data_IF_407431762760
#
_entry.id   IF_407431762760
#
_cell.length_a   1.000
_cell.length_b   1.000
_cell.length_c   1.000
_cell.angle_alpha   90.00
_cell.angle_beta   90.00
_cell.angle_gamma   90.00
#
_symmetry.space_group_name_H-M   'P 1'
#
loop_
_entity.id
_entity.type
_entity.pdbx_description
1 polymer ?
#
# COMPACT_ATOMS: atom_id res chain seq x y z
N UNK A 1 34.37 11.81 2.48
CA UNK A 1 33.46 10.29 3.00
C UNK A 1 31.87 10.75 2.31
N UNK A 2 31.61 11.77 1.88
CA UNK A 2 30.26 12.67 1.37
C UNK A 2 30.65 12.58 -0.02
N UNK A 3 31.78 12.55 -0.88
CA UNK A 3 31.81 12.45 -2.29
C UNK A 3 31.27 11.17 -2.29
N UNK A 4 31.83 9.75 -1.67
CA UNK A 4 31.58 8.49 -2.17
C UNK A 4 30.29 8.10 -1.84
N UNK A 5 29.62 8.46 -1.04
CA UNK A 5 28.24 8.45 -1.02
C UNK A 5 27.17 9.40 -2.41
N UNK A 6 27.59 10.60 -2.17
CA UNK A 6 27.13 10.90 -3.95
C UNK A 6 27.36 10.29 -5.06
N UNK A 7 28.77 9.79 -5.47
CA UNK A 7 29.04 9.23 -6.19
C UNK A 7 28.26 7.45 -6.84
N UNK A 8 27.88 7.24 -5.52
CA UNK A 8 27.09 5.69 -4.83
C UNK A 8 25.57 6.42 -5.27
N UNK A 9 24.97 7.65 -4.93
CA UNK A 9 23.50 7.93 -5.17
C UNK A 9 23.57 8.42 -6.69
N UNK A 10 24.53 8.95 -7.08
CA UNK A 10 24.54 8.94 -8.97
C UNK A 10 24.12 7.73 -9.07
N UNK A 11 25.17 6.98 -9.30
CA UNK A 11 25.55 5.66 -9.66
C UNK A 11 23.81 5.09 -9.35
N UNK A 12 23.55 4.99 -8.45
CA UNK A 12 21.69 4.01 -7.90
C UNK A 12 20.76 4.85 -8.86
N UNK A 13 20.93 5.87 -9.23
CA UNK A 13 19.61 6.78 -9.67
C UNK A 13 19.95 6.92 -11.33
N UNK A 14 21.39 6.27 -11.95
CA UNK A 14 21.48 6.00 -13.45
C UNK A 14 20.85 4.36 -13.51
N UNK A 15 21.19 3.62 -12.72
CA UNK A 15 20.62 2.20 -12.75
C UNK A 15 19.52 2.07 -12.31
N UNK A 16 18.68 2.25 -11.65
CA UNK A 16 17.07 2.49 -11.46
C UNK A 16 16.23 2.94 -13.05
N UNK A 17 16.71 4.06 -13.75
CA UNK A 17 16.41 4.69 -14.67
C UNK A 17 16.70 3.27 -16.08
N UNK A 18 17.94 3.22 -15.91
CA UNK A 18 18.08 2.08 -16.73
C UNK A 18 16.91 1.00 -16.55
N UNK A 19 17.13 0.24 -15.46
CA UNK A 19 15.82 -0.70 -15.26
C UNK A 19 14.62 -0.46 -16.14
N UNK A 20 14.15 0.47 -15.07
CA UNK A 20 12.58 1.51 -15.72
C UNK A 20 12.63 1.60 -16.97
N UNK A 21 13.49 2.14 -17.77
CA UNK A 21 13.44 1.65 -19.47
C UNK A 21 13.56 0.06 -20.15
N UNK A 22 14.29 -0.50 -19.22
CA UNK A 22 14.29 -2.13 -20.11
C UNK A 22 12.67 -2.53 -19.32
N UNK A 23 12.29 -2.67 -18.62
CA UNK A 23 10.84 -2.93 -18.46
C UNK A 23 9.87 -2.30 -19.38
N UNK A 24 10.14 -1.20 -19.59
CA UNK A 24 8.84 -0.58 -20.52
C UNK A 24 9.33 -0.91 -21.76
N UNK A 25 10.67 -1.19 -22.28
CA UNK A 25 11.07 -1.90 -23.84
C UNK A 25 10.85 -2.73 -24.13
N UNK A 26 10.66 -3.72 -22.94
CA UNK A 26 10.01 -5.27 -23.10
C UNK A 26 8.78 -5.48 -23.23
N UNK A 27 7.94 -4.13 -23.02
CA UNK A 27 6.11 -4.23 -22.77
C UNK A 27 5.74 -5.16 -21.48
N UNK A 28 6.72 -4.75 -20.47
CA UNK A 28 6.32 -5.22 -18.80
C UNK A 28 4.97 -5.05 -18.46
N UNK A 29 4.76 -5.01 -17.32
CA UNK A 29 3.60 -4.01 -16.59
C UNK A 29 3.99 -2.67 -16.49
N UNK A 30 3.42 -1.90 -17.06
CA UNK A 30 3.50 -0.45 -17.11
C UNK A 30 2.72 0.37 -16.06
N UNK A 31 1.63 -0.34 -15.58
CA UNK A 31 0.90 0.29 -14.75
C UNK A 31 1.79 0.07 -13.38
N UNK A 32 2.25 -1.24 -13.43
CA UNK A 32 2.77 -2.08 -11.89
C UNK A 32 4.11 -0.84 -11.91
N UNK A 33 4.78 -0.59 -13.29
CA UNK A 33 6.31 0.21 -13.06
C UNK A 33 5.86 1.40 -12.87
N UNK A 34 4.89 1.80 -13.03
CA UNK A 34 4.66 3.81 -13.09
C UNK A 34 4.03 3.79 -11.48
N UNK A 35 3.33 2.98 -10.90
CA UNK A 35 2.80 2.76 -9.34
C UNK A 35 4.10 2.45 -8.83
N UNK A 36 5.09 1.81 -9.13
CA UNK A 36 6.25 1.81 -8.13
C UNK A 36 7.35 2.99 -8.03
N UNK A 37 7.09 4.00 -9.40
CA UNK A 37 8.15 5.44 -9.37
C UNK A 37 7.01 5.95 -8.85
N UNK A 38 5.83 6.26 -8.82
CA UNK A 38 5.09 6.97 -8.10
C UNK A 38 5.21 7.03 -6.66
N UNK A 39 5.17 5.46 -6.07
CA UNK A 39 5.44 5.32 -4.66
C UNK A 39 6.98 6.06 -4.10
N UNK A 40 7.78 5.68 -5.24
CA UNK A 40 9.68 6.09 -4.79
C UNK A 40 9.53 7.35 -5.06
N UNK A 41 8.93 8.63 -5.86
CA UNK A 41 8.75 9.67 -5.96
C UNK A 41 8.65 10.14 -4.37
N UNK A 42 7.07 9.75 -4.01
CA UNK A 42 6.71 9.93 -2.86
C UNK A 42 7.36 9.91 -1.29
N UNK A 43 8.08 8.48 -1.02
CA UNK A 43 9.14 8.17 -0.48
C UNK A 43 9.93 9.08 -0.58
N UNK A 44 10.96 9.60 -1.22
CA UNK A 44 11.96 10.83 -1.87
C UNK A 44 10.92 11.46 -1.17
N UNK A 45 10.44 12.57 -1.66
CA UNK A 45 9.38 13.48 -1.14
C UNK A 45 9.52 13.49 0.68
N UNK A 46 8.80 12.54 1.26
CA UNK A 46 9.04 12.63 2.32
C UNK A 46 10.17 12.28 3.70
N UNK A 47 11.36 11.53 2.53
CA UNK A 47 12.57 11.93 3.23
C UNK A 47 12.91 13.12 3.72
N UNK A 48 12.90 14.32 2.29
CA UNK A 48 13.45 15.65 2.56
C UNK A 48 12.58 16.15 3.50
N UNK A 49 11.21 16.31 3.82
CA UNK A 49 10.25 16.22 4.63
C UNK A 49 11.09 16.11 6.07
N UNK A 50 11.05 14.30 6.57
CA UNK A 50 11.43 14.35 7.36
C UNK A 50 13.13 15.00 7.91
N UNK A 51 13.84 14.86 7.09
CA UNK A 51 15.10 15.06 6.95
C UNK A 51 15.23 17.04 7.30
N UNK A 52 14.18 17.52 7.06
CA UNK A 52 14.39 18.66 7.13
C UNK A 52 13.82 18.92 8.80
N UNK A 53 12.76 18.37 9.22
CA UNK A 53 12.21 18.50 10.57
C UNK A 53 13.21 18.27 11.40
N UNK A 54 14.05 17.07 10.91
CA UNK A 54 14.95 15.83 12.12
C UNK A 54 16.25 16.86 11.84
N UNK A 55 16.78 17.75 11.44
CA UNK A 55 17.82 18.65 11.38
C UNK A 55 19.00 17.67 10.54
N UNK A 56 18.69 16.55 9.73
CA UNK A 56 19.66 15.85 9.35
C UNK A 56 20.98 16.28 9.06
N UNK A 57 21.96 15.76 9.49
CA UNK A 57 23.04 16.02 8.18
C UNK A 57 23.28 15.77 6.63
N UNK A 58 24.47 16.42 6.08
CA UNK A 58 23.83 15.89 4.80
C UNK A 58 24.28 14.29 4.63
N UNK A 59 25.21 13.87 4.84
CA UNK A 59 25.99 12.67 4.61
C UNK A 59 24.40 11.23 5.21
N UNK A 60 23.59 11.78 5.94
CA UNK A 60 22.18 11.21 6.67
C UNK A 60 21.50 11.29 5.74
N UNK A 61 21.35 12.62 4.97
CA UNK A 61 20.30 12.47 4.04
C UNK A 61 20.73 11.69 2.92
N UNK A 62 21.79 11.36 2.50
CA UNK A 62 22.19 10.62 1.20
C UNK A 62 21.78 9.21 1.67
N UNK A 63 22.54 8.84 3.08
CA UNK A 63 22.37 7.57 3.56
C UNK A 63 21.09 7.15 3.04
N UNK A 64 19.76 8.09 3.76
CA UNK A 64 18.09 7.33 3.93
C UNK A 64 17.82 7.60 2.29
N UNK A 65 18.20 8.32 1.46
CA UNK A 65 18.17 8.52 -0.08
C UNK A 65 18.48 7.38 -0.58
N UNK A 66 19.93 7.18 -0.42
CA UNK A 66 20.53 5.25 -0.91
C UNK A 66 19.43 4.89 -0.20
N UNK A 67 19.13 4.39 0.69
CA UNK A 67 18.27 3.25 1.35
C UNK A 67 16.76 3.12 0.73
N UNK A 68 16.24 3.90 -0.13
CA UNK A 68 15.10 4.51 -0.54
C UNK A 68 15.20 4.05 -2.04
N UNK A 69 16.18 4.27 -2.80
CA UNK A 69 16.59 4.00 -3.84
C UNK A 69 16.74 2.49 -3.77
N UNK A 70 17.92 1.94 -3.17
CA UNK A 70 18.03 0.16 -3.38
C UNK A 70 16.92 -0.47 -2.99
N UNK A 71 15.72 0.28 -1.90
CA UNK A 71 14.56 -1.14 -2.02
C UNK A 71 14.03 -0.67 -3.38
N UNK A 72 13.68 0.52 -3.73
CA UNK A 72 12.91 0.52 -5.44
C UNK A 72 13.30 -0.39 -6.36
N UNK A 73 14.71 -0.46 -6.56
CA UNK A 73 15.87 -1.42 -6.83
C UNK A 73 15.42 -2.61 -7.07
N UNK A 74 15.43 -3.13 -6.25
CA UNK A 74 14.80 -4.46 -5.24
C UNK A 74 13.38 -4.71 -5.74
N UNK A 75 12.46 -3.93 -5.52
CA UNK A 75 10.90 -3.98 -6.67
C UNK A 75 11.21 -3.86 -7.44
N UNK A 76 11.83 -3.16 -8.52
CA UNK A 76 12.10 -3.80 -10.32
C UNK A 76 12.62 -4.72 -10.63
N UNK A 77 13.66 -5.25 -9.96
CA UNK A 77 13.96 -6.48 -9.88
C UNK A 77 12.95 -7.43 -10.38
N UNK A 78 12.45 -7.50 -9.00
CA UNK A 78 11.02 -8.80 -8.80
C UNK A 78 10.23 -8.25 -9.88
N UNK A 79 10.36 -7.10 -10.14
CA UNK A 79 8.91 -6.94 -11.01
C UNK A 79 9.57 -7.36 -12.80
N UNK A 80 10.46 -7.37 -13.21
CA UNK A 80 11.05 -7.75 -14.08
C UNK A 80 11.64 -9.33 -14.40
N UNK A 81 11.32 -9.81 -12.74
CA UNK A 81 11.44 -11.21 -12.23
C UNK A 81 10.19 -12.30 -12.63
N UNK A 82 9.11 -11.21 -13.33
CA UNK A 82 7.39 -11.73 -13.28
C UNK A 82 6.82 -11.93 -11.77
N UNK A 83 7.98 -11.31 -10.47
CA UNK A 83 7.14 -11.90 -9.57
C UNK A 83 6.18 -10.00 -8.69
N UNK A 84 5.25 -10.96 -8.10
CA UNK A 84 4.47 -10.04 -7.56
C UNK A 84 5.29 -9.08 -6.68
N UNK A 85 4.64 -7.45 -7.10
CA UNK A 85 5.05 -6.89 -5.65
C UNK A 85 4.41 -6.74 -4.51
N UNK A 86 4.53 -7.56 -3.83
CA UNK A 86 3.62 -7.63 -2.54
C UNK A 86 4.22 -6.68 -1.71
N UNK A 87 2.21 -5.74 -1.94
CA UNK A 87 1.49 -4.47 -1.51
C UNK A 87 2.28 -4.41 0.15
N UNK A 88 2.82 -3.14 0.84
CA UNK A 88 3.36 -3.37 2.25
C UNK A 88 1.92 -3.83 2.90
N UNK A 89 1.73 -4.54 3.82
CA UNK A 89 0.96 -4.87 4.54
C UNK A 89 0.82 -3.74 5.46
N UNK A 90 0.02 -3.68 5.56
CA UNK A 90 -0.41 -2.03 6.63
C UNK A 90 -0.27 -3.10 7.92
N UNK A 91 1.11 -1.89 8.78
CA UNK A 91 0.59 -2.68 9.83
C UNK A 91 -0.71 -2.65 10.67
N UNK A 92 -1.02 -3.46 11.39
CA UNK A 92 -2.46 -3.64 12.18
C UNK A 92 -2.18 -2.16 13.04
N UNK A 93 -3.13 -1.53 12.72
CA UNK A 93 -3.03 0.00 14.17
C UNK A 93 -2.92 -0.36 15.11
N UNK A 94 -1.80 0.39 15.94
CA UNK A 94 -2.00 -0.32 17.70
C UNK A 94 -3.14 0.51 18.28
N UNK A 95 -3.72 1.81 17.22
CA UNK A 95 -4.91 2.19 18.31
C UNK A 95 -6.12 0.77 17.86
N UNK A 96 -6.29 -0.05 16.62
CA UNK A 96 -7.24 -0.92 17.09
C UNK A 96 -8.19 -1.70 18.17
N UNK A 97 -7.02 -1.78 19.26
CA UNK A 97 -7.47 -2.64 20.16
C UNK A 97 -7.53 -1.80 21.04
N UNK A 98 -8.79 -0.79 21.64
CA UNK A 98 -8.92 -0.29 22.48
C UNK A 98 -9.97 -0.86 23.37
N UNK A 99 -10.13 -1.68 25.13
CA UNK A 99 -10.53 -1.81 25.27
C UNK A 99 -11.73 -1.45 25.83
N UNK A 100 -11.88 -0.36 25.55
CA UNK A 100 -13.12 0.68 25.61
C UNK A 100 -14.45 0.54 24.58
N UNK A 101 -14.18 0.06 23.52
CA UNK A 101 -15.07 -0.53 22.53
C UNK A 101 -15.91 -1.89 23.51
N UNK A 102 -16.34 -1.67 24.25
CA UNK A 102 -17.70 -2.17 24.66
C UNK A 102 -18.87 -2.57 23.62
N UNK A 103 -18.45 -4.26 24.13
CA UNK A 103 -19.62 -5.10 23.33
C UNK A 103 -20.89 -4.46 23.64
N UNK A 104 -21.42 -3.77 22.51
CA UNK A 104 -22.65 -3.47 23.17
C UNK A 104 -23.95 -4.45 22.50
N UNK A 105 -24.04 -5.19 23.11
CA UNK A 105 -24.90 -6.24 22.63
C UNK A 105 -26.15 -5.50 22.69
N UNK A 106 -26.69 -5.53 21.60
CA UNK A 106 -27.75 -5.01 21.51
C UNK A 106 -28.60 -5.84 20.24
N UNK A 107 -28.78 -7.15 20.53
CA UNK A 107 -29.67 -7.69 20.26
C UNK A 107 -31.44 -6.92 20.25
N UNK A 108 -31.80 -6.77 18.11
CA UNK A 108 -33.12 -5.85 18.19
C UNK A 108 -33.42 -6.85 16.51
N UNK A 109 -34.76 -7.41 16.09
CA UNK A 109 -36.10 -6.95 17.37
C UNK A 109 -36.75 -8.44 17.31
N UNK A 110 -37.94 -8.51 17.62
CA UNK A 110 -39.39 -9.35 17.88
C UNK A 110 -39.44 -10.12 19.04
N UNK A 111 -40.28 -10.04 19.83
CA UNK A 111 -41.51 -10.80 20.43
C UNK A 111 -43.16 -10.52 20.17
N UNK A 112 -43.77 -11.50 19.66
CA UNK A 112 -43.81 -12.80 20.35
C UNK A 112 -43.92 -14.47 19.26
N UNK A 113 -43.94 -14.87 20.28
CA UNK A 113 -44.10 -16.52 19.59
C UNK A 113 -45.23 -16.61 19.14
N UNK A 114 -45.90 -17.43 17.99
CA UNK A 114 -46.87 -18.34 17.65
C UNK A 114 -46.16 -19.32 16.79
N UNK A 115 -46.69 -20.54 16.90
CA UNK A 115 -46.11 -21.51 16.46
C UNK A 115 -46.79 -21.62 14.23
N UNK A 116 -46.19 -22.83 14.12
CA UNK A 116 -46.50 -23.56 12.59
C UNK A 116 -45.64 -23.07 11.57
N UNK A 117 -44.97 -23.41 11.23
CA UNK A 117 -45.05 -24.22 10.01
C UNK A 117 -45.57 -24.43 8.84
N UNK A 118 -45.14 -25.08 7.59
CA UNK A 118 -45.73 -24.81 5.97
C UNK A 118 -45.52 -23.86 5.47
N UNK A 119 -44.31 -23.90 4.44
CA UNK A 119 -45.09 -23.51 2.60
C UNK A 119 -45.20 -22.46 2.34
N UNK A 120 -44.28 -21.47 1.61
CA UNK A 120 -44.56 -20.83 0.56
C UNK A 120 -45.18 -21.24 -0.86
N UNK A 121 -45.78 -21.23 -1.91
CA UNK A 121 -45.91 -19.94 -3.22
C UNK A 121 -47.03 -19.14 -3.14
N UNK A 122 -46.39 -17.83 -3.62
CA UNK A 122 -46.84 -17.28 -4.81
C UNK A 122 -48.52 -17.03 -5.05
N UNK A 123 -48.25 -15.80 -5.82
CA UNK A 123 -49.21 -14.72 -6.58
C UNK A 123 -50.51 -14.23 -5.41
N UNK A 124 -50.43 -12.92 -5.78
CA UNK A 124 -51.60 -11.79 -6.31
C UNK A 124 -53.33 -12.79 -6.61
N UNK A 125 -53.76 -12.39 -5.62
CA UNK A 125 -55.28 -12.39 -6.10
C UNK A 125 -56.17 -10.60 -4.83
N UNK A 126 -56.09 -9.44 -5.65
CA UNK A 126 -57.42 -8.77 -6.25
C UNK A 126 -58.81 -9.18 -5.02
N UNK A 127 -59.11 -7.63 -4.58
CA UNK A 127 -60.86 -7.16 -4.31
C UNK A 127 -60.95 -7.09 -3.53
N UNK A 128 -61.47 -6.37 -2.31
CA UNK A 128 -62.45 -6.17 -1.38
C UNK A 128 -63.60 -6.41 -2.14
N UNK A 129 -64.69 -6.66 -1.73
CA UNK A 129 -66.25 -6.55 -1.19
C UNK A 129 -66.22 -5.40 -0.05
#
# INVERSE_FOLDING_TARGET
>A
MSDLLEARYAQAEVNLNALAKAIRERGGETDALDALLGKLEADLKHSVLRATAASLSTSQRLEERLAILQRAFSALVRLMEGGQVEEPVSPESPFSLHPWHSRSTYPAPYSPSTSSDASGPAAFRKKNG
#
